data_IF_089172795398
#
_entry.id   IF_089172795398
#
_cell.length_a   1.000
_cell.length_b   1.000
_cell.length_c   1.000
_cell.angle_alpha   90.00
_cell.angle_beta   90.00
_cell.angle_gamma   90.00
#
_symmetry.space_group_name_H-M   'P 1'
#
loop_
_entity.id
_entity.type
_entity.pdbx_description
1 polymer ?
#
# COMPACT_ATOMS: atom_id res chain seq x y z
N UNK A 1 20.53 -5.00 -2.96
CA UNK A 1 19.53 -6.34 -3.28
C UNK A 1 19.10 -6.78 -4.41
N UNK A 2 19.35 -7.97 -4.73
CA UNK A 2 19.59 -9.07 -6.01
C UNK A 2 17.93 -9.25 -6.23
N UNK A 3 18.02 -9.38 -7.36
CA UNK A 3 16.09 -9.59 -7.85
C UNK A 3 15.70 -10.54 -7.28
N UNK A 4 16.02 -11.34 -6.75
CA UNK A 4 15.19 -12.54 -5.92
C UNK A 4 14.79 -11.97 -4.23
N UNK A 5 15.77 -11.51 -3.51
CA UNK A 5 15.59 -10.95 -2.55
C UNK A 5 14.45 -9.54 -2.50
N UNK A 6 14.37 -8.85 -3.85
CA UNK A 6 13.86 -8.04 -3.92
C UNK A 6 11.92 -8.30 -4.52
N UNK A 7 12.17 -9.50 -4.90
CA UNK A 7 10.70 -10.49 -4.97
C UNK A 7 10.27 -10.94 -3.88
N UNK A 8 11.33 -11.36 -3.16
CA UNK A 8 10.80 -12.02 -1.88
C UNK A 8 10.07 -11.04 -0.87
N UNK A 9 10.76 -9.59 -0.85
CA UNK A 9 10.14 -8.52 -0.48
C UNK A 9 8.69 -8.19 -0.58
N UNK A 10 8.89 -8.13 -2.08
CA UNK A 10 7.52 -7.48 -2.42
C UNK A 10 6.25 -8.70 -2.26
N UNK A 11 6.40 -9.88 -2.00
CA UNK A 11 5.39 -10.98 -1.75
C UNK A 11 5.39 -11.14 -0.24
N UNK A 12 6.53 -10.80 0.70
CA UNK A 12 6.37 -10.32 2.00
C UNK A 12 5.03 -9.19 2.55
N UNK A 13 5.69 -8.11 1.73
CA UNK A 13 4.67 -6.87 1.74
C UNK A 13 3.54 -7.38 1.41
N UNK A 14 2.69 -8.11 0.30
CA UNK A 14 1.80 -8.48 -0.60
C UNK A 14 0.71 -9.02 0.57
N UNK A 15 1.61 -10.00 1.29
CA UNK A 15 0.86 -11.05 2.08
C UNK A 15 0.81 -10.34 3.33
N UNK A 16 1.39 -9.28 3.96
CA UNK A 16 1.20 -8.78 4.82
C UNK A 16 -0.21 -7.42 4.70
N UNK A 17 0.03 -7.30 3.54
CA UNK A 17 -1.28 -6.18 3.50
C UNK A 17 -2.69 -6.78 2.82
N UNK A 18 -2.31 -8.32 2.39
CA UNK A 18 -3.84 -8.80 2.14
C UNK A 18 -3.99 -9.46 3.68
N UNK A 19 -3.71 -9.70 4.38
CA UNK A 19 -3.69 -10.61 5.42
C UNK A 19 -4.17 -9.02 7.04
N UNK A 20 -3.97 -8.37 6.50
CA UNK A 20 -3.70 -7.06 7.64
C UNK A 20 -5.52 -6.89 8.14
N UNK A 21 -6.34 -7.22 8.18
CA UNK A 21 -7.85 -7.07 8.01
C UNK A 21 -8.15 -8.64 8.21
N UNK A 22 -7.50 -9.79 7.71
CA UNK A 22 -8.41 -11.27 6.95
C UNK A 22 -9.09 -11.62 8.38
N UNK A 23 -8.54 -11.85 9.53
CA UNK A 23 -9.82 -11.60 10.44
C UNK A 23 -10.55 -11.00 11.54
N UNK A 24 -10.33 -9.64 10.73
CA UNK A 24 -10.90 -8.55 11.90
C UNK A 24 -12.38 -8.08 11.24
N UNK A 25 -13.40 -8.06 12.37
CA UNK A 25 -14.41 -7.16 12.09
C UNK A 25 -14.35 -5.85 12.35
N UNK A 26 -13.69 -5.22 12.59
CA UNK A 26 -13.29 -4.07 13.16
C UNK A 26 -12.10 -3.78 13.09
N UNK A 27 -10.95 -3.06 11.97
CA UNK A 27 -9.77 -2.87 12.30
C UNK A 27 -9.56 -1.53 13.20
N UNK A 28 -8.50 -1.92 14.12
CA UNK A 28 -8.04 -0.44 14.47
C UNK A 28 -7.48 0.38 13.22
N UNK A 29 -7.56 1.83 14.30
CA UNK A 29 -6.47 2.80 13.49
C UNK A 29 -5.07 2.35 13.37
N UNK A 30 -4.37 2.11 14.28
CA UNK A 30 -3.05 1.81 14.39
C UNK A 30 -2.74 0.87 13.12
N UNK A 31 -3.94 -0.46 12.76
CA UNK A 31 -3.62 -1.21 11.82
C UNK A 31 -3.63 -0.79 10.31
N UNK A 32 -4.98 0.77 10.35
CA UNK A 32 -4.98 1.27 8.85
C UNK A 32 -3.72 1.80 8.41
N UNK A 33 -2.83 2.61 9.58
CA UNK A 33 -1.52 3.18 9.51
C UNK A 33 -0.83 2.39 8.99
N UNK A 34 0.31 1.39 9.54
CA UNK A 34 0.42 0.32 9.56
C UNK A 34 0.05 -0.74 8.07
N UNK A 35 -1.02 -0.82 7.51
CA UNK A 35 -1.24 -0.96 6.09
C UNK A 35 -0.91 -0.31 5.09
N UNK A 36 -1.17 1.20 5.55
CA UNK A 36 -0.50 2.55 4.36
C UNK A 36 0.44 1.99 4.76
N UNK A 37 1.33 2.23 6.05
CA UNK A 37 3.07 2.36 5.41
C UNK A 37 3.42 1.24 4.39
N UNK A 38 2.82 -0.05 4.90
CA UNK A 38 3.07 -1.25 3.49
C UNK A 38 2.48 -0.86 2.36
N UNK A 39 1.51 -0.42 1.88
CA UNK A 39 1.11 0.16 0.59
C UNK A 39 2.02 0.97 0.43
N UNK A 40 2.68 1.99 0.89
CA UNK A 40 3.35 3.14 0.25
C UNK A 40 5.20 1.99 -0.04
N UNK A 41 5.51 1.42 0.83
CA UNK A 41 6.60 0.45 0.78
C UNK A 41 6.70 -0.29 -0.53
N UNK A 42 5.55 -0.82 -0.97
CA UNK A 42 5.10 -1.73 -1.69
C UNK A 42 5.16 -0.81 -3.10
N UNK A 43 4.41 0.56 -3.13
CA UNK A 43 4.38 1.08 -4.35
C UNK A 43 5.46 1.79 -4.45
N UNK A 44 6.44 2.43 -3.64
CA UNK A 44 8.13 2.95 -4.06
C UNK A 44 8.96 1.54 -4.54
N UNK A 45 8.44 0.51 -4.28
CA UNK A 45 9.44 -0.70 -5.02
C UNK A 45 9.03 -0.95 -6.08
N UNK A 46 7.52 -1.43 -6.43
CA UNK A 46 6.75 -1.10 -7.94
C UNK A 46 7.52 -0.20 -8.94
N UNK A 47 7.25 1.21 -8.21
CA UNK A 47 7.55 2.23 -8.81
C UNK A 47 9.03 2.24 -9.59
N UNK A 48 10.04 1.64 -8.81
CA UNK A 48 11.53 1.66 -8.94
C UNK A 48 11.39 0.69 -10.07
N UNK A 49 10.98 -0.22 -9.50
CA UNK A 49 11.07 -1.54 -11.07
C UNK A 49 10.73 -0.94 -12.08
N UNK A 50 9.57 -0.39 -12.31
CA UNK A 50 8.90 0.08 -13.71
C UNK A 50 9.74 0.88 -14.49
N UNK A 51 10.53 1.95 -13.68
CA UNK A 51 11.45 2.73 -13.65
C UNK A 51 12.66 2.36 -14.89
N UNK A 52 13.18 0.98 -13.56
CA UNK A 52 14.19 0.48 -14.22
C UNK A 52 13.90 -0.60 -15.85
N UNK A 53 12.43 -0.85 -16.10
CA UNK A 53 12.10 -1.93 -17.11
C UNK A 53 12.58 -1.16 -18.69
N UNK A 54 13.10 -1.96 -19.10
CA UNK A 54 13.48 -1.39 -20.73
C UNK A 54 12.07 -1.10 -21.62
N UNK A 55 12.62 -0.04 -22.54
CA UNK A 55 10.79 0.17 -22.97
C UNK A 55 10.57 -0.50 -23.72
N UNK A 56 10.90 -1.35 -24.44
CA UNK A 56 10.64 -2.68 -25.51
C UNK A 56 9.45 -3.43 -24.67
N UNK A 57 9.58 -3.91 -23.32
CA UNK A 57 8.72 -4.43 -22.59
C UNK A 57 7.10 -3.52 -21.88
N UNK A 58 6.82 -2.49 -22.88
CA UNK A 58 5.61 -2.10 -23.18
C UNK A 58 4.26 -2.85 -21.99
N UNK A 59 4.30 -4.12 -22.64
CA UNK A 59 3.16 -5.18 -21.99
C UNK A 59 2.94 -5.14 -20.49
N UNK A 60 4.46 -5.59 -19.89
CA UNK A 60 4.67 -5.21 -18.43
C UNK A 60 4.69 -4.24 -17.90
N UNK A 61 5.37 -2.85 -18.69
CA UNK A 61 5.23 -1.80 -18.11
C UNK A 61 3.82 -1.62 -18.02
N UNK A 62 2.86 -1.68 -18.89
CA UNK A 62 1.33 -1.13 -18.48
C UNK A 62 0.52 -2.22 -17.55
N UNK A 63 1.06 -3.72 -17.76
CA UNK A 63 0.82 -3.71 -16.37
C UNK A 63 0.81 -3.51 -14.88
N UNK A 64 2.41 -2.91 -14.93
CA UNK A 64 2.43 -2.29 -13.93
C UNK A 64 2.14 -1.62 -13.15
N UNK A 65 1.92 -0.45 -14.45
CA UNK A 65 0.95 0.73 -14.32
C UNK A 65 0.14 0.92 -13.92
N UNK A 66 -1.04 -0.33 -13.68
CA UNK A 66 -1.91 -1.07 -13.05
C UNK A 66 -1.85 -0.72 -11.87
N UNK A 67 -1.78 -1.75 -11.88
CA UNK A 67 -0.88 -2.37 -10.22
C UNK A 67 -0.60 -1.22 -9.43
N UNK A 68 0.36 -0.35 -9.63
CA UNK A 68 0.98 1.15 -9.39
C UNK A 68 -0.59 1.70 -8.89
N UNK A 69 -1.23 2.02 -10.33
CA UNK A 69 -2.34 2.67 -9.75
C UNK A 69 -3.19 2.35 -8.78
N UNK A 70 -3.54 0.74 -8.84
CA UNK A 70 -4.62 -0.15 -7.52
C UNK A 70 -4.17 0.56 -6.37
N UNK A 71 -2.56 0.30 -6.04
CA UNK A 71 -2.22 0.33 -4.83
C UNK A 71 -2.11 2.48 -4.52
N UNK A 72 -1.97 2.83 -5.32
CA UNK A 72 -2.38 4.32 -4.60
C UNK A 72 -3.97 4.67 -4.55
N UNK A 73 -4.71 4.33 -5.00
CA UNK A 73 -6.18 4.27 -4.62
C UNK A 73 -6.53 3.68 -3.24
N UNK A 74 -5.82 2.67 -3.01
CA UNK A 74 -5.61 2.07 -1.39
C UNK A 74 -5.32 2.96 -0.86
N UNK A 75 -4.07 3.69 -0.79
CA UNK A 75 -3.41 4.34 -0.19
C UNK A 75 -4.67 5.60 0.26
N UNK A 76 -5.08 6.02 -0.87
CA UNK A 76 -5.86 7.31 -0.67
C UNK A 76 -7.06 6.67 0.01
N UNK A 77 -7.66 5.81 -0.01
CA UNK A 77 -8.63 5.20 0.75
C UNK A 77 -8.25 5.23 2.62
N UNK A 78 -7.62 4.52 2.40
CA UNK A 78 -7.11 4.28 4.35
C UNK A 78 -6.35 5.58 4.91
N UNK A 79 -5.68 6.68 3.89
CA UNK A 79 -5.64 7.90 4.40
C UNK A 79 -7.41 8.65 4.64
N UNK A 80 -8.35 8.25 3.36
CA UNK A 80 -9.73 8.85 3.96
C UNK A 80 -10.21 8.32 5.70
N UNK A 81 -10.07 7.18 5.55
CA UNK A 81 -10.27 6.62 6.69
C UNK A 81 -9.54 7.30 8.21
N UNK A 82 -8.10 7.21 7.83
CA UNK A 82 -7.76 7.60 9.53
C UNK A 82 -7.79 9.11 9.49
N UNK A 83 -8.24 10.15 8.41
CA UNK A 83 -8.24 11.58 8.73
C UNK A 83 -9.35 11.83 8.94
N UNK A 84 -10.66 10.31 9.04
CA UNK A 84 -11.86 10.90 9.82
C UNK A 84 -12.07 10.71 11.35
N UNK A 85 -11.08 9.44 11.38
CA UNK A 85 -10.48 9.28 12.70
C UNK A 85 -10.17 10.46 13.41
N UNK A 86 -8.98 10.92 12.71
CA UNK A 86 -8.62 12.03 13.30
C UNK A 86 -9.33 13.48 13.77
N UNK A 87 -10.30 13.57 13.03
CA UNK A 87 -11.56 14.70 13.37
C UNK A 87 -12.13 14.06 14.06
N UNK A 88 -12.96 12.62 13.82
CA UNK A 88 -13.61 12.32 15.49
C UNK A 88 -12.92 12.43 16.53
N UNK A 89 -11.61 12.18 16.71
CA UNK A 89 -11.06 12.22 18.11
C UNK A 89 -10.93 13.85 18.91
N UNK A 90 -10.43 14.73 17.67
CA UNK A 90 -10.24 16.60 17.66
C UNK A 90 -11.31 16.90 18.25
N UNK A 91 -12.65 16.33 17.67
CA UNK A 91 -14.25 16.99 18.39
C UNK A 91 -14.48 16.27 19.33
N UNK A 92 -14.06 14.85 20.03
CA UNK A 92 -14.19 14.55 21.39
C UNK A 92 -13.50 15.19 22.30
N UNK A 93 -11.99 15.86 21.96
CA UNK A 93 -11.44 16.08 22.95
C UNK A 93 -11.48 17.63 23.00
N UNK A 94 -12.62 17.90 22.23
CA UNK A 94 -13.39 19.75 22.21
C UNK A 94 -14.12 19.96 23.25
N UNK A 95 -15.25 18.28 23.72
CA UNK A 95 -16.33 18.47 24.96
C UNK A 95 -15.95 17.99 26.41
#
# INVERSE_FOLDING_TARGET
MDSYQLQELKTALLEEIQSAFSNKKNPLLKEYEEQTENLIALLELMTKEKESMPQENIDLIMGQDYVILQLERWVDENKKIISHWNTDEESLKKH
#
